data_IF_061504087665
#
_entry.id   IF_061504087665
#
_cell.length_a   1.000
_cell.length_b   1.000
_cell.length_c   1.000
_cell.angle_alpha   90.00
_cell.angle_beta   90.00
_cell.angle_gamma   90.00
#
_symmetry.space_group_name_H-M   'P 1'
#
loop_
_entity.id
_entity.type
_entity.pdbx_description
1 polymer ?
#
# COMPACT_ATOMS: atom_id res chain seq x y z
N UNK A 1 -1.70 13.63 22.66
CA UNK A 1 -2.18 12.58 22.16
C UNK A 1 -0.79 11.81 21.34
N UNK A 2 -0.26 10.87 21.76
CA UNK A 2 1.20 10.46 21.58
C UNK A 2 1.04 10.04 19.79
N UNK A 3 0.11 9.20 19.45
CA UNK A 3 -0.51 8.47 18.31
C UNK A 3 -1.27 9.80 16.81
N UNK A 4 -1.36 10.87 17.40
CA UNK A 4 -2.60 11.87 16.47
C UNK A 4 -1.59 12.27 15.57
N UNK A 5 0.21 12.41 15.37
CA UNK A 5 0.59 12.62 13.99
C UNK A 5 0.42 11.38 13.04
N UNK A 6 0.65 10.40 14.11
CA UNK A 6 0.01 9.03 13.05
C UNK A 6 -0.93 8.75 12.27
N UNK A 7 -1.80 9.56 13.02
CA UNK A 7 -3.23 9.49 12.38
C UNK A 7 -3.55 10.44 11.18
N UNK A 8 -2.82 11.38 11.44
CA UNK A 8 -2.43 12.48 10.33
C UNK A 8 -2.02 11.77 8.94
N UNK A 9 -0.49 11.31 9.29
CA UNK A 9 0.12 10.19 8.10
C UNK A 9 -0.73 9.77 7.64
N UNK A 10 -1.93 8.71 8.05
CA UNK A 10 -2.66 7.53 7.45
C UNK A 10 -3.65 8.65 6.81
N UNK A 11 -4.38 9.95 7.47
CA UNK A 11 -5.11 10.63 6.77
C UNK A 11 -3.95 10.90 4.94
N UNK A 12 -2.91 11.77 5.48
CA UNK A 12 -1.78 11.69 4.06
C UNK A 12 -1.65 10.45 3.35
N UNK A 13 -1.55 9.51 3.53
CA UNK A 13 -1.26 8.28 2.91
C UNK A 13 -2.55 8.11 2.21
N UNK A 14 -3.65 7.87 2.51
CA UNK A 14 -4.93 8.17 1.88
C UNK A 14 -5.29 8.74 0.28
N UNK A 15 -4.94 10.18 1.22
CA UNK A 15 -4.73 11.34 0.13
C UNK A 15 -3.95 11.27 -1.37
N UNK A 16 -2.67 10.93 -1.10
CA UNK A 16 -1.56 10.97 -1.93
C UNK A 16 -1.91 9.06 -2.42
N UNK A 17 -2.68 8.56 -2.06
CA UNK A 17 -3.08 7.38 -2.85
C UNK A 17 -3.98 7.25 -3.95
N UNK A 18 -5.12 8.52 -3.47
CA UNK A 18 -6.25 8.84 -4.15
C UNK A 18 -5.58 9.54 -5.40
N UNK A 19 -4.77 10.80 -5.45
CA UNK A 19 -4.34 11.80 -6.38
C UNK A 19 -3.50 11.12 -6.40
N UNK A 20 -2.74 9.81 -6.55
CA UNK A 20 -1.76 8.92 -7.55
C UNK A 20 -2.50 8.31 -8.17
N UNK A 21 -3.68 7.90 -8.09
CA UNK A 21 -4.76 6.65 -8.72
C UNK A 21 -5.61 7.74 -9.72
N UNK A 22 -5.66 8.70 -9.50
CA UNK A 22 -6.31 10.17 -10.10
C UNK A 22 -5.31 10.30 -11.78
N UNK A 23 -4.15 10.45 -11.24
CA UNK A 23 -3.03 11.17 -12.10
C UNK A 23 -2.96 9.52 -12.87
N UNK A 24 -2.68 8.64 -12.31
CA UNK A 24 -2.60 7.34 -13.58
C UNK A 24 -3.70 7.30 -14.26
N UNK A 25 -5.48 7.61 -14.26
CA UNK A 25 -6.28 7.42 -14.62
C UNK A 25 -6.10 8.52 -15.73
N UNK A 26 -5.67 9.63 -15.21
CA UNK A 26 -5.89 11.03 -16.24
C UNK A 26 -4.94 10.66 -17.01
N UNK A 27 -3.29 10.40 -16.77
CA UNK A 27 -2.85 9.86 -17.85
C UNK A 27 -3.05 8.77 -18.79
N UNK A 28 -3.76 7.99 -18.71
CA UNK A 28 -5.08 7.43 -19.91
C UNK A 28 -4.22 6.28 -20.16
N UNK A 29 -2.82 6.04 -19.71
CA UNK A 29 -1.31 4.77 -19.91
C UNK A 29 -1.74 3.49 -19.78
N UNK A 30 -2.40 3.07 -19.02
CA UNK A 30 -3.84 1.78 -17.94
C UNK A 30 -4.71 1.41 -19.04
N UNK A 31 -5.30 2.29 -19.33
CA UNK A 31 -6.59 2.04 -20.22
C UNK A 31 -6.03 1.96 -21.38
N UNK A 32 -4.85 2.72 -22.01
CA UNK A 32 -4.35 2.50 -23.32
C UNK A 32 -3.53 1.16 -23.92
N UNK A 33 -2.88 0.62 -22.34
CA UNK A 33 -2.73 -0.66 -22.59
C UNK A 33 -3.92 -2.14 -22.42
N UNK A 34 -4.92 -1.65 -21.55
CA UNK A 34 -6.24 -2.57 -21.71
C UNK A 34 -6.37 -2.49 -22.92
N UNK A 35 -6.81 -1.24 -23.72
CA UNK A 35 -7.31 -1.30 -24.60
C UNK A 35 -6.95 -1.71 -26.24
N UNK A 36 -5.38 -1.94 -25.84
CA UNK A 36 -4.39 -2.49 -27.30
C UNK A 36 -4.90 -3.81 -27.44
N UNK A 37 -5.34 -4.64 -26.52
CA UNK A 37 -5.38 -6.14 -26.57
C UNK A 37 -6.70 -6.52 -27.36
N UNK A 38 -6.61 -6.96 -28.27
CA UNK A 38 -7.78 -7.51 -29.03
C UNK A 38 -8.41 -8.86 -27.95
N UNK A 39 -9.46 -8.39 -27.77
CA UNK A 39 -10.59 -9.68 -26.78
C UNK A 39 -10.04 -9.43 -25.55
N UNK A 40 -9.79 -8.57 -24.72
CA UNK A 40 -9.64 -8.87 -23.30
C UNK A 40 -10.76 -9.29 -22.46
N UNK A 41 -10.44 -10.65 -21.93
CA UNK A 41 -10.99 -11.66 -20.99
C UNK A 41 -10.66 -11.34 -19.60
N UNK A 42 -11.60 -11.91 -18.65
CA UNK A 42 -10.77 -11.81 -17.26
C UNK A 42 -9.43 -12.49 -16.42
N UNK A 43 -9.15 -13.13 -17.60
CA UNK A 43 -8.40 -13.98 -17.24
C UNK A 43 -7.41 -13.68 -18.58
N UNK A 44 -6.77 -12.00 -18.67
CA UNK A 44 -5.74 -11.70 -19.23
C UNK A 44 -4.77 -11.22 -18.46
N UNK A 45 -3.77 -11.55 -18.88
CA UNK A 45 -2.22 -11.29 -17.99
C UNK A 45 -2.02 -10.26 -18.12
N UNK A 46 -2.68 -8.78 -18.80
CA UNK A 46 -2.74 -7.49 -18.48
C UNK A 46 -3.48 -7.00 -17.36
N UNK A 47 -4.31 -8.04 -16.63
CA UNK A 47 -4.74 -7.15 -15.32
C UNK A 47 -3.53 -7.55 -14.37
N UNK A 48 -3.03 -8.79 -14.50
CA UNK A 48 -1.57 -9.33 -13.65
C UNK A 48 -1.31 -7.78 -13.62
N UNK A 49 -0.57 -7.35 -14.58
CA UNK A 49 0.49 -6.10 -14.64
C UNK A 49 -0.19 -5.13 -13.93
N UNK A 50 -1.52 -4.55 -14.39
CA UNK A 50 -2.37 -3.54 -13.61
C UNK A 50 -2.07 -3.66 -12.57
N UNK A 51 -2.71 -5.03 -11.73
CA UNK A 51 -3.06 -5.09 -10.22
C UNK A 51 -1.14 -5.20 -9.50
N UNK A 52 -0.13 -5.33 -10.23
CA UNK A 52 0.80 -5.52 -9.52
C UNK A 52 1.61 -4.06 -10.00
N UNK A 53 1.55 -3.17 -10.73
CA UNK A 53 1.36 -1.62 -11.01
C UNK A 53 0.88 -1.02 -9.65
N UNK A 54 -0.25 -1.07 -9.15
CA UNK A 54 -1.30 -0.47 -8.67
C UNK A 54 -0.97 -0.66 -7.03
N UNK A 55 -0.63 -2.50 -6.96
CA UNK A 55 0.02 -2.57 -5.73
C UNK A 55 1.35 -2.12 -5.38
N UNK A 56 2.13 -2.15 -6.23
CA UNK A 56 3.90 -1.64 -6.07
C UNK A 56 3.63 0.19 -5.69
N UNK A 57 2.26 1.01 -6.56
CA UNK A 57 2.43 2.26 -6.22
C UNK A 57 2.18 2.56 -4.63
N UNK A 58 1.29 1.56 -4.18
CA UNK A 58 0.85 1.67 -2.75
C UNK A 58 1.31 1.20 -1.72
N UNK A 59 2.61 0.30 -1.89
CA UNK A 59 3.79 -0.53 -1.26
C UNK A 59 4.80 0.87 -1.00
N UNK A 60 4.95 1.57 -2.70
CA UNK A 60 5.55 2.37 -2.29
C UNK A 60 5.47 3.61 -1.58
N UNK A 61 4.12 4.27 -1.81
CA UNK A 61 3.98 5.20 -0.49
C UNK A 61 3.31 4.85 0.63
N UNK A 62 3.03 3.86 0.78
CA UNK A 62 3.42 3.32 2.10
C UNK A 62 4.81 3.87 2.99
N UNK A 63 5.81 2.98 1.93
CA UNK A 63 6.88 3.03 2.18
C UNK A 63 7.97 4.60 2.71
N UNK A 64 6.88 5.59 1.83
CA UNK A 64 7.31 6.33 2.10
C UNK A 64 6.76 7.68 3.01
N UNK A 65 5.97 7.25 3.25
CA UNK A 65 4.86 8.00 4.34
C UNK A 65 5.52 7.65 5.85
N UNK A 66 5.86 6.13 5.85
CA UNK A 66 6.61 5.64 6.95
C UNK A 66 8.20 6.29 7.28
N UNK A 67 8.25 6.29 6.39
CA UNK A 67 9.97 7.08 6.31
C UNK A 67 9.82 8.12 6.83
N UNK A 68 9.24 9.01 5.97
CA UNK A 68 8.94 10.56 6.66
C UNK A 68 8.10 10.46 7.68
N UNK A 69 7.34 9.90 8.33
CA UNK A 69 6.70 9.97 9.87
C UNK A 69 8.29 9.92 11.03
N UNK A 70 8.87 8.74 10.75
CA UNK A 70 9.81 8.30 11.36
C UNK A 70 10.96 9.86 10.95
N UNK A 71 11.51 10.23 10.38
CA UNK A 71 11.84 11.55 9.69
C UNK A 71 11.94 12.77 10.76
N UNK A 72 10.33 13.09 10.22
CA UNK A 72 9.98 14.03 11.22
C UNK A 72 9.86 14.34 12.33
N UNK A 73 9.11 12.87 12.73
CA UNK A 73 8.77 13.08 14.20
C UNK A 73 9.91 11.87 15.17
N UNK A 74 11.30 11.99 15.08
CA UNK A 74 11.85 10.61 15.41
C UNK A 74 11.78 10.92 16.85
N UNK A 75 11.20 11.41 17.87
CA UNK A 75 11.30 11.42 19.10
C UNK A 75 9.76 10.88 19.53
N UNK A 76 9.13 10.19 18.38
CA UNK A 76 7.72 9.55 18.79
C UNK A 76 7.67 8.13 18.42
N UNK A 77 6.74 7.76 19.01
CA UNK A 77 6.63 6.48 18.90
C UNK A 77 6.93 5.54 17.79
N UNK A 78 7.59 5.01 17.19
CA UNK A 78 7.89 3.77 15.68
C UNK A 78 7.49 2.80 16.25
N UNK A 79 6.28 2.10 16.70
CA UNK A 79 6.01 0.64 17.63
C UNK A 79 4.34 0.50 16.26
N UNK A 80 4.06 -0.98 16.69
CA UNK A 80 2.99 -1.86 16.16
C UNK A 80 1.67 -0.59 15.77
N UNK A 81 0.86 0.28 17.48
CA UNK A 81 0.22 0.76 17.18
C UNK A 81 0.18 2.37 16.13
N UNK A 82 1.32 2.99 16.09
CA UNK A 82 1.77 3.82 14.97
C UNK A 82 2.00 3.58 13.70
N UNK A 83 2.42 2.13 13.17
CA UNK A 83 1.82 1.59 11.88
C UNK A 83 0.41 1.24 11.75
N UNK A 84 -0.79 0.77 12.31
CA UNK A 84 -1.81 0.61 12.71
C UNK A 84 -2.81 2.00 12.55
N UNK A 85 -2.20 2.98 13.34
CA UNK A 85 -2.94 4.52 13.18
C UNK A 85 -2.53 5.22 11.84
N UNK A 86 -1.45 4.44 11.22
CA UNK A 86 -0.82 5.33 9.66
C UNK A 86 -1.80 4.23 9.06
N UNK A 87 -2.04 3.05 9.25
CA UNK A 87 -2.50 2.39 8.07
C UNK A 87 -4.28 2.27 8.38
N UNK A 88 -5.05 2.81 9.13
CA UNK A 88 -6.54 2.88 9.23
C UNK A 88 -6.69 3.92 8.08
N UNK A 89 -6.48 5.46 7.90
CA UNK A 89 -7.71 6.03 7.54
C UNK A 89 -7.80 5.02 5.82
N UNK A 90 -5.98 4.46 5.24
CA UNK A 90 -6.46 4.42 3.62
C UNK A 90 -7.32 2.64 3.79
N UNK A 91 -7.09 2.68 4.78
CA UNK A 91 -7.47 0.70 4.51
C UNK A 91 -9.00 0.86 5.20
N UNK A 92 -9.59 1.92 5.95
CA UNK A 92 -11.13 2.15 5.90
C UNK A 92 -11.79 2.80 4.91
N UNK A 93 -10.68 3.84 4.02
CA UNK A 93 -11.45 4.41 2.74
C UNK A 93 -11.54 3.33 1.74
N UNK A 94 -10.67 1.94 1.49
CA UNK A 94 -11.07 1.50 0.39
C UNK A 94 -11.89 0.39 0.88
N UNK A 95 -11.98 0.00 1.93
CA UNK A 95 -13.44 -0.86 2.48
C UNK A 95 -14.52 -0.46 2.29
N UNK A 96 -14.59 0.88 2.30
CA UNK A 96 -16.12 1.63 2.16
C UNK A 96 -16.41 1.67 0.71
N UNK A 97 -15.29 2.18 -0.10
CA UNK A 97 -15.58 2.37 -1.26
C UNK A 97 -15.72 1.30 -2.31
N UNK A 98 -14.68 0.18 -2.34
CA UNK A 98 -14.47 -0.90 -2.93
C UNK A 98 -15.36 -2.48 -2.18
N UNK A 99 -15.54 -2.36 -1.24
CA UNK A 99 -15.81 -3.04 -0.26
C UNK A 99 -14.80 -4.54 -0.21
N UNK A 100 -15.46 -5.94 0.41
CA UNK A 100 -14.37 -6.83 0.33
C UNK A 100 -14.64 -7.92 -1.09
N UNK A 101 -13.92 -8.13 -2.27
CA UNK A 101 -14.03 -8.96 -3.15
C UNK A 101 -12.89 -9.56 -3.03
N UNK A 102 -12.87 -10.80 -2.62
CA UNK A 102 -11.97 -11.88 -3.03
C UNK A 102 -12.04 -13.10 -3.88
N UNK A 103 -12.00 -12.34 -5.31
CA UNK A 103 -12.06 -13.60 -6.23
C UNK A 103 -10.91 -13.58 -6.94
N UNK A 104 -10.11 -14.70 -6.02
CA UNK A 104 -8.86 -15.43 -6.57
C UNK A 104 -9.02 -16.48 -8.67
N UNK A 105 -10.27 -16.61 -9.02
CA UNK A 105 -10.58 -17.44 -9.68
C UNK A 105 -10.23 -16.55 -11.34
N UNK A 106 -10.38 -15.02 -11.44
CA UNK A 106 -9.60 -14.62 -12.38
C UNK A 106 -8.91 -13.80 -12.16
N UNK A 107 -7.90 -13.47 -13.14
CA UNK A 107 -6.80 -12.60 -13.22
C UNK A 107 -6.93 -10.87 -12.56
N UNK A 108 -8.28 -10.30 -13.84
CA UNK A 108 -8.96 -9.51 -13.13
C UNK A 108 -9.25 -9.63 -11.44
N UNK A 109 -9.92 -10.36 -10.88
CA UNK A 109 -10.27 -10.64 -9.36
C UNK A 109 -9.11 -10.60 -8.50
N UNK A 110 -7.94 -11.18 -8.91
CA UNK A 110 -6.56 -11.17 -8.34
C UNK A 110 -6.04 -9.79 -8.12
N UNK A 111 -6.24 -9.16 -9.71
CA UNK A 111 -5.59 -8.04 -9.54
C UNK A 111 -6.27 -6.87 -8.38
N UNK A 112 -7.20 -7.25 -8.15
CA UNK A 112 -8.41 -6.24 -7.51
C UNK A 112 -8.06 -6.91 -6.15
N UNK A 113 -7.83 -7.60 -5.41
CA UNK A 113 -7.63 -8.07 -4.49
C UNK A 113 -6.50 -8.14 -4.37
N UNK A 114 -5.25 -7.77 -4.92
CA UNK A 114 -3.56 -7.55 -4.37
C UNK A 114 -3.97 -6.01 -4.28
N UNK A 115 -4.54 -5.18 -5.04
CA UNK A 115 -4.51 -3.90 -4.91
C UNK A 115 -5.35 -3.79 -3.40
N UNK A 116 -6.62 -4.24 -3.13
CA UNK A 116 -7.22 -3.82 -1.55
C UNK A 116 -5.86 -4.22 -0.63
N UNK A 117 -5.52 -5.56 -1.08
CA UNK A 117 -4.90 -6.04 0.02
C UNK A 117 -3.30 -4.97 0.62
N UNK A 118 -2.66 -4.72 -0.68
CA UNK A 118 -1.57 -3.59 -1.01
C UNK A 118 -2.30 -2.23 0.23
N UNK A 119 -3.23 -1.65 -0.26
CA UNK A 119 -3.93 -0.80 0.49
C UNK A 119 -4.02 -0.68 2.10
N UNK A 120 -4.97 -2.24 2.14
CA UNK A 120 -4.91 -2.05 3.41
C UNK A 120 -3.89 -3.16 4.65
N UNK A 121 -3.13 -3.66 3.89
CA UNK A 121 -1.92 -4.05 4.66
C UNK A 121 -0.19 -3.62 4.51
N UNK A 122 -0.66 -2.79 3.12
CA UNK A 122 1.05 -2.27 2.49
C UNK A 122 1.69 -1.73 3.64
N UNK A 123 1.79 -0.78 4.73
CA UNK A 123 2.50 -0.13 6.22
C UNK A 123 3.12 -0.83 6.93
N UNK A 124 1.37 -2.43 7.53
CA UNK A 124 1.99 -3.07 8.16
C UNK A 124 3.04 -4.65 7.97
N UNK A 125 3.01 -4.66 6.39
CA UNK A 125 4.13 -5.54 5.62
C UNK A 125 5.97 -4.51 5.65
N UNK A 126 5.33 -3.45 5.91
CA UNK A 126 6.36 -2.80 5.04
C UNK A 126 7.27 -2.42 6.55
N UNK A 127 6.24 -1.65 7.64
CA UNK A 127 6.63 -1.94 9.09
C UNK A 127 7.50 -3.56 9.82
N UNK A 128 6.78 -4.21 9.18
CA UNK A 128 7.33 -5.71 9.79
C UNK A 128 8.45 -5.97 9.09
N UNK A 129 8.88 -6.20 8.18
CA UNK A 129 10.19 -5.93 6.96
C UNK A 129 10.83 -5.11 7.82
N UNK A 130 10.60 -3.57 8.37
CA UNK A 130 12.08 -3.18 8.88
C UNK A 130 12.54 -3.24 10.21
N UNK A 131 11.22 -4.11 11.11
CA UNK A 131 11.12 -4.61 12.54
C UNK A 131 12.13 -6.08 12.41
N UNK A 132 11.94 -6.74 11.61
CA UNK A 132 12.71 -7.78 11.04
C UNK A 132 14.11 -7.56 10.89
N UNK A 133 14.53 -6.53 10.31
CA UNK A 133 15.88 -6.14 9.82
C UNK A 133 16.46 -5.68 11.12
N UNK A 134 16.29 -4.53 11.76
CA UNK A 134 16.64 -4.21 12.96
C UNK A 134 17.08 -5.26 13.75
N UNK A 135 15.82 -6.21 14.23
CA UNK A 135 16.64 -7.49 14.70
C UNK A 135 17.20 -8.34 14.81
N UNK A 136 17.42 -8.57 13.31
CA UNK A 136 18.60 -9.47 12.72
C UNK A 136 20.01 -8.48 13.15
N UNK A 137 20.25 -7.19 12.96
CA UNK A 137 21.36 -6.53 12.81
C UNK A 137 21.92 -6.61 15.02
N UNK A 138 20.79 -6.24 15.53
CA UNK A 138 20.72 -6.24 16.73
C UNK A 138 21.40 -7.87 17.09
N UNK A 139 21.26 -8.80 16.88
CA UNK A 139 21.52 -10.18 17.11
C UNK A 139 23.04 -9.93 16.49
N UNK A 140 23.54 -9.65 15.27
CA UNK A 140 25.04 -10.11 15.08
C UNK A 140 25.50 -8.66 15.68
N UNK A 141 25.07 -7.93 16.31
CA UNK A 141 26.53 -7.03 16.91
C UNK A 141 26.46 -7.91 18.40
N UNK A 142 25.60 -8.70 18.90
CA UNK A 142 25.97 -9.41 20.12
C UNK A 142 26.71 -10.52 20.12
N UNK A 143 26.67 -10.81 19.13
CA UNK A 143 27.72 -12.05 18.98
C UNK A 143 29.72 -11.82 18.47
N UNK A 144 29.69 -10.42 18.44
CA UNK A 144 31.35 -9.95 18.18
C UNK A 144 31.40 -9.52 19.35
#
# INVERSE_FOLDING_TARGET
MKYLPALGFGILLALLSFISFSLVASAGYMLDMLSAVPKITPNSVEYLLLGAHDASLLILLAGLVLYAYHRIFPKLPFDWFTAVFIQMPLGLAVLALDGVSLNLLSFKGFALTLTTFAASFGVLVIFWLLQRRARRLSLATVND
#
